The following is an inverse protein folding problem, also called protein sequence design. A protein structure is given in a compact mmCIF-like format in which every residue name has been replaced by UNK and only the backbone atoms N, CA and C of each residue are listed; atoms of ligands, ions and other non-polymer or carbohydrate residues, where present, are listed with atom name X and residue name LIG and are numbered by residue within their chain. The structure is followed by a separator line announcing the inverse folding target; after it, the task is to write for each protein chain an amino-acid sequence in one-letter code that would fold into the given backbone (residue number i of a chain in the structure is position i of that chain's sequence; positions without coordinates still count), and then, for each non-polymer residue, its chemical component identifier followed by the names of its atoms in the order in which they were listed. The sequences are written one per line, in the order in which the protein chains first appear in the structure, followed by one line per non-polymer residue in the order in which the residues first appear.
data_IF_112736022786
#
_entry.id   IF_112736022786
#
_cell.length_a   1.000
_cell.length_b   1.000
_cell.length_c   1.000
_cell.angle_alpha   90.00
_cell.angle_beta   90.00
_cell.angle_gamma   90.00
#
_symmetry.space_group_name_H-M   'P 1'
#
loop_
_entity.id
_entity.type
_entity.pdbx_description
1 polymer ?
#
# COMPACT_ATOMS: atom_id res chain seq x y z
N UNK A 1 -67.81 -21.04 -4.62
CA UNK A 1 -66.91 -20.90 -3.09
C UNK A 1 -65.31 -20.05 -3.61
N UNK A 2 -65.12 -19.66 -3.07
CA UNK A 2 -64.25 -18.33 -3.26
C UNK A 2 -62.57 -18.71 -3.31
N UNK A 3 -62.03 -18.33 -4.42
CA UNK A 3 -60.05 -17.99 -4.10
C UNK A 3 -59.76 -16.85 -4.85
N UNK A 4 -59.86 -16.01 -3.67
CA UNK A 4 -58.97 -14.56 -4.57
C UNK A 4 -57.36 -15.02 -4.52
N UNK A 5 -56.59 -15.08 -6.00
CA UNK A 5 -55.01 -15.32 -5.11
C UNK A 5 -54.45 -13.90 -5.61
N UNK A 6 -54.40 -13.21 -3.91
CA UNK A 6 -52.97 -12.35 -4.30
C UNK A 6 -52.50 -12.50 -4.89
N UNK A 7 -51.53 -12.27 -5.69
CA UNK A 7 -50.20 -12.77 -5.97
C UNK A 7 -49.07 -11.17 -5.33
N UNK A 8 -48.92 -11.62 -4.35
CA UNK A 8 -47.92 -10.28 -3.96
C UNK A 8 -46.62 -10.50 -4.89
N UNK A 9 -46.47 -9.61 -5.71
CA UNK A 9 -45.02 -9.64 -6.01
C UNK A 9 -43.85 -8.98 -4.81
N UNK A 10 -43.04 -10.11 -4.64
CA UNK A 10 -42.04 -9.43 -3.57
C UNK A 10 -41.05 -8.95 -4.60
N UNK A 11 -40.92 -7.23 -4.57
CA UNK A 11 -39.88 -6.62 -4.81
C UNK A 11 -38.64 -6.70 -4.16
N UNK A 12 -37.61 -7.81 -4.60
CA UNK A 12 -36.71 -8.60 -4.52
C UNK A 12 -35.92 -6.86 -5.02
N UNK A 13 -35.45 -5.80 -4.23
CA UNK A 13 -34.49 -4.58 -3.74
C UNK A 13 -33.20 -4.67 -3.46
N UNK A 14 -32.32 -5.65 -4.65
CA UNK A 14 -31.09 -5.61 -4.38
C UNK A 14 -30.24 -4.12 -4.28
N UNK A 15 -30.29 -3.85 -3.24
CA UNK A 15 -29.57 -2.75 -2.67
C UNK A 15 -28.26 -3.09 -3.18
N UNK A 16 -27.48 -3.19 -4.58
CA UNK A 16 -26.06 -3.77 -4.87
C UNK A 16 -25.58 -2.00 -4.16
N UNK A 17 -25.05 -2.08 -2.99
CA UNK A 17 -24.25 -0.84 -2.56
C UNK A 17 -23.35 -0.57 -3.38
N UNK A 18 -23.08 0.21 -4.22
CA UNK A 18 -21.78 0.99 -5.08
C UNK A 18 -20.89 1.26 -4.24
N UNK A 19 -19.92 0.76 -3.96
CA UNK A 19 -18.98 0.56 -2.98
C UNK A 19 -18.04 2.44 -3.52
N UNK A 20 -18.28 2.65 -2.54
CA UNK A 20 -18.03 4.08 -2.63
C UNK A 20 -16.38 4.50 -2.77
N UNK A 21 -15.90 4.54 -4.47
CA UNK A 21 -15.23 5.00 -4.97
C UNK A 21 -13.62 5.20 -4.21
N UNK A 22 -12.87 4.00 -4.38
CA UNK A 22 -11.67 3.84 -4.82
C UNK A 22 -11.64 4.51 -5.67
N UNK A 23 -11.18 5.64 -6.02
CA UNK A 23 -10.68 6.12 -7.20
C UNK A 23 -8.91 5.46 -7.49
N UNK A 24 -8.38 5.17 -9.47
CA UNK A 24 -7.30 5.01 -9.69
C UNK A 24 -6.64 6.25 -9.08
N UNK A 25 -5.17 6.11 -8.98
CA UNK A 25 -4.42 7.63 -8.85
C UNK A 25 -4.00 8.49 -10.31
N UNK A 26 -4.14 9.47 -9.97
CA UNK A 26 -3.63 10.25 -11.13
C UNK A 26 -2.30 9.93 -11.25
N UNK A 27 -1.94 9.55 -12.09
CA UNK A 27 -0.44 9.92 -12.87
C UNK A 27 -0.14 11.20 -12.48
N UNK A 28 1.08 10.44 -11.70
CA UNK A 28 1.55 11.74 -11.23
C UNK A 28 1.48 11.81 -9.22
N UNK A 29 0.55 10.78 -8.36
CA UNK A 29 0.82 11.02 -6.99
C UNK A 29 2.18 10.33 -6.52
N UNK A 30 2.45 9.50 -6.90
CA UNK A 30 3.86 8.76 -6.39
C UNK A 30 4.44 8.20 -7.97
N UNK A 31 5.50 7.56 -7.73
CA UNK A 31 6.25 6.35 -8.68
C UNK A 31 6.58 5.20 -8.11
N UNK A 32 6.63 4.33 -8.19
CA UNK A 32 7.03 3.13 -7.55
C UNK A 32 8.19 2.95 -8.67
N UNK A 33 9.65 2.92 -7.46
CA UNK A 33 10.66 2.66 -8.27
C UNK A 33 10.99 1.23 -8.20
N UNK A 34 10.65 0.27 -7.13
CA UNK A 34 11.08 -0.54 -7.08
C UNK A 34 9.95 -1.82 -5.90
N UNK A 35 9.57 -2.67 -6.65
CA UNK A 35 9.02 -3.90 -5.58
C UNK A 35 9.74 -5.21 -5.10
N UNK A 36 9.73 -5.37 -3.96
CA UNK A 36 10.45 -6.50 -3.45
C UNK A 36 10.31 -7.68 -2.70
N UNK A 37 10.59 -8.96 -2.66
CA UNK A 37 10.59 -9.03 -1.66
C UNK A 37 11.63 -9.47 -0.93
N UNK A 38 12.24 -9.88 0.20
CA UNK A 38 13.64 -10.29 0.84
C UNK A 38 13.14 -11.21 1.83
N UNK A 39 13.97 -12.40 1.82
CA UNK A 39 13.80 -13.06 3.34
C UNK A 39 15.05 -12.74 4.18
N UNK A 40 14.74 -12.38 6.15
CA UNK A 40 15.72 -12.19 6.67
C UNK A 40 16.23 -13.74 7.19
N UNK A 41 17.38 -14.19 6.40
CA UNK A 41 17.52 -15.94 7.77
C UNK A 41 18.01 -15.12 9.27
N UNK A 42 17.06 -15.48 10.06
CA UNK A 42 17.69 -15.20 10.95
C UNK A 42 18.89 -16.11 11.82
N UNK A 43 19.52 -16.40 12.29
CA UNK A 43 20.58 -17.23 12.69
C UNK A 43 19.80 -18.78 14.04
N UNK A 44 18.69 -18.47 13.76
CA UNK A 44 18.19 -19.41 14.68
C UNK A 44 17.09 -20.68 13.94
N UNK A 45 17.77 -21.97 13.99
CA UNK A 45 17.28 -23.01 13.13
C UNK A 45 15.77 -22.73 13.31
N UNK A 46 14.95 -22.46 14.39
CA UNK A 46 13.50 -22.79 14.55
C UNK A 46 12.62 -21.79 14.18
N UNK A 47 12.86 -21.22 13.19
CA UNK A 47 11.35 -19.77 12.94
C UNK A 47 12.07 -19.88 11.84
N UNK A 48 10.84 -19.73 11.03
CA UNK A 48 10.95 -19.66 9.62
C UNK A 48 11.06 -18.08 9.56
N UNK A 49 12.09 -17.26 8.30
CA UNK A 49 12.96 -16.20 8.49
C UNK A 49 11.57 -14.94 7.63
N UNK A 50 11.40 -14.34 8.25
CA UNK A 50 10.12 -13.27 7.88
C UNK A 50 10.83 -12.51 6.73
N UNK A 51 9.66 -13.16 5.60
CA UNK A 51 9.63 -12.41 4.67
C UNK A 51 8.98 -11.45 4.50
N UNK A 52 9.55 -10.05 4.07
CA UNK A 52 8.90 -8.91 3.87
C UNK A 52 8.76 -8.74 2.66
N UNK A 53 7.67 -8.06 2.09
CA UNK A 53 7.52 -6.65 0.78
C UNK A 53 8.31 -5.52 1.15
N UNK A 54 8.69 -5.31 0.65
CA UNK A 54 9.31 -3.74 0.24
C UNK A 54 8.87 -3.10 -1.08
N UNK A 55 8.70 -1.97 -0.93
CA UNK A 55 8.35 -0.58 -1.77
C UNK A 55 8.93 0.52 -1.56
N UNK A 56 9.51 0.94 -2.95
CA UNK A 56 10.39 2.31 -2.93
C UNK A 56 9.45 2.75 -4.15
N UNK A 57 9.59 4.11 -3.30
CA UNK A 57 8.45 4.67 -4.13
C UNK A 57 9.24 6.54 -3.63
N UNK A 58 8.74 6.98 -4.85
CA UNK A 58 8.85 8.22 -5.14
C UNK A 58 7.91 9.38 -4.84
N UNK A 59 8.05 10.08 -3.66
CA UNK A 59 6.27 10.89 -3.64
C UNK A 59 5.82 12.15 -4.86
N UNK A 60 5.25 12.25 -5.25
CA UNK A 60 4.96 13.37 -6.20
C UNK A 60 4.19 14.25 -6.20
N UNK A 61 2.78 13.90 -4.81
CA UNK A 61 1.94 14.79 -4.96
C UNK A 61 2.22 16.68 -3.90
N UNK A 62 1.99 17.47 -4.50
CA UNK A 62 2.14 18.79 -3.53
C UNK A 62 1.22 18.57 -1.70
N UNK A 63 1.14 17.29 -1.50
CA UNK A 63 0.29 17.24 -0.10
C UNK A 63 0.64 16.15 0.34
N UNK A 64 0.48 15.43 1.80
CA UNK A 64 1.19 15.11 2.69
C UNK A 64 0.48 13.59 2.34
N UNK A 65 1.28 12.56 2.50
CA UNK A 65 0.84 11.26 2.41
C UNK A 65 0.42 10.87 4.11
N UNK A 66 -1.42 10.40 4.31
CA UNK A 66 -1.14 10.03 5.81
C UNK A 66 -1.10 8.86 6.20
N UNK A 67 -1.60 7.90 5.44
CA UNK A 67 -1.29 6.36 5.33
C UNK A 67 -1.53 5.29 4.29
N UNK A 68 -0.59 4.39 4.59
CA UNK A 68 -0.86 3.67 3.15
C UNK A 68 -0.97 2.12 3.87
N UNK A 69 -1.86 1.15 2.74
CA UNK A 69 -2.11 -0.25 3.32
C UNK A 69 -1.64 -1.50 2.29
N UNK A 70 -1.02 -2.18 2.31
CA UNK A 70 -0.69 -3.05 1.22
C UNK A 70 -1.71 -4.20 1.47
N UNK A 71 -2.11 -4.59 0.36
CA UNK A 71 -3.19 -6.06 0.02
C UNK A 71 -2.29 -7.10 -0.81
N UNK A 72 -1.67 -7.68 -0.07
CA UNK A 72 -1.06 -8.73 -0.59
C UNK A 72 -1.59 -10.42 -0.37
N UNK A 73 -1.07 -11.09 -1.09
CA UNK A 73 -1.66 -12.62 -1.40
C UNK A 73 -2.52 -13.06 0.00
N UNK A 74 -1.61 -12.64 1.20
CA UNK A 74 -2.02 -12.89 2.54
C UNK A 74 -2.84 -12.17 3.36
N UNK A 75 -3.25 -10.97 3.00
CA UNK A 75 -4.43 -10.10 3.93
C UNK A 75 -3.86 -8.98 3.14
N UNK A 76 -4.67 -7.89 4.33
CA UNK A 76 -4.30 -6.58 4.37
C UNK A 76 -3.23 -6.13 5.63
N UNK A 77 -2.26 -5.71 5.37
CA UNK A 77 -1.20 -5.17 6.26
C UNK A 77 -0.85 -3.82 6.34
N UNK A 78 -1.30 -2.76 7.15
CA UNK A 78 -1.02 -1.74 7.06
C UNK A 78 0.66 -1.01 6.54
N UNK A 79 1.00 -0.17 5.97
CA UNK A 79 2.49 0.04 5.74
C UNK A 79 3.42 0.83 6.59
N UNK A 80 4.12 0.70 7.05
CA UNK A 80 5.09 1.78 7.68
C UNK A 80 6.21 2.02 6.85
N UNK A 81 6.45 3.61 6.93
CA UNK A 81 7.83 4.16 6.44
C UNK A 81 8.89 3.85 7.08
N UNK A 82 9.84 2.52 6.27
CA UNK A 82 11.01 2.28 7.26
C UNK A 82 12.23 3.09 7.24
N UNK A 83 12.28 3.96 5.97
CA UNK A 83 13.42 4.70 5.86
C UNK A 83 12.68 5.96 4.75
N UNK A 84 13.19 6.98 4.87
CA UNK A 84 13.37 8.39 3.99
C UNK A 84 14.41 9.03 3.02
N UNK A 85 14.62 8.93 1.98
CA UNK A 85 15.32 9.91 1.84
C UNK A 85 14.94 11.00 1.22
N UNK A 86 15.32 11.71 1.97
CA UNK A 86 14.48 13.62 2.01
C UNK A 86 15.50 14.43 0.67
N UNK A 87 14.78 15.20 -0.05
CA UNK A 87 15.34 15.95 -1.28
C UNK A 87 15.92 17.10 -0.44
N UNK A 88 17.30 17.29 -0.28
CA UNK A 88 17.68 18.75 0.01
C UNK A 88 17.15 19.25 -1.33
N UNK A 89 16.83 20.47 -1.19
CA UNK A 89 16.93 21.22 -2.59
C UNK A 89 17.34 21.61 -3.75
N UNK A 90 18.74 21.20 -3.19
CA UNK A 90 20.03 21.07 -4.48
C UNK A 90 19.49 20.00 -4.88
N UNK A 91 19.49 18.72 -4.70
CA UNK A 91 19.61 17.86 -5.33
C UNK A 91 18.31 17.24 -6.08
N UNK A 92 17.47 18.09 -6.40
CA UNK A 92 15.91 17.49 -7.15
C UNK A 92 16.04 17.33 -8.64
N UNK A 93 17.50 17.44 -9.44
CA UNK A 93 17.14 17.53 -10.79
C UNK A 93 18.02 16.05 -10.85
N UNK A 94 19.00 15.21 -10.11
CA UNK A 94 19.95 14.36 -10.51
C UNK A 94 19.45 13.07 -9.67
N UNK A 95 18.45 12.21 -9.87
CA UNK A 95 18.42 10.73 -9.37
C UNK A 95 19.20 10.14 -9.81
N UNK A 96 20.31 9.03 -9.35
CA UNK A 96 20.68 8.14 -9.91
C UNK A 96 20.11 6.94 -9.57
N UNK A 97 19.66 6.01 -10.52
CA UNK A 97 19.36 4.38 -10.08
C UNK A 97 20.17 3.84 -9.23
N UNK A 98 19.68 3.29 -7.99
CA UNK A 98 20.70 2.67 -7.36
C UNK A 98 21.13 2.89 -5.83
N UNK A 99 20.87 4.43 -5.61
CA UNK A 99 21.30 4.63 -4.53
C UNK A 99 20.64 4.30 -3.03
N UNK A 100 21.73 3.90 -2.00
CA UNK A 100 21.73 3.38 -1.01
C UNK A 100 20.96 3.97 0.13
N UNK A 101 19.39 3.43 0.35
CA UNK A 101 17.92 4.24 0.72
C UNK A 101 18.55 4.36 2.22
N UNK A 102 20.00 3.71 2.81
CA UNK A 102 19.99 3.46 4.11
C UNK A 102 19.71 3.97 5.62
N UNK A 103 20.75 5.16 5.19
CA UNK A 103 20.66 6.17 6.40
C UNK A 103 19.60 6.99 7.12
N UNK A 104 18.83 7.63 6.86
CA UNK A 104 18.02 8.30 7.14
C UNK A 104 16.57 8.19 8.00
N UNK A 105 16.35 8.11 9.00
CA UNK A 105 14.98 7.52 9.86
C UNK A 105 13.79 8.33 9.14
N UNK A 106 12.38 7.60 9.01
CA UNK A 106 11.39 7.83 8.73
C UNK A 106 11.10 9.16 9.44
N UNK A 107 11.23 11.08 9.31
CA UNK A 107 10.38 11.83 9.84
C UNK A 107 9.04 11.74 9.85
N UNK A 108 8.12 12.32 9.89
CA UNK A 108 6.57 12.71 10.18
C UNK A 108 6.14 13.37 8.67
N UNK A 109 6.76 13.93 8.09
CA UNK A 109 6.65 14.62 7.12
C UNK A 109 7.53 14.72 6.11
N UNK A 110 6.76 13.26 5.01
CA UNK A 110 7.07 13.43 3.39
C UNK A 110 6.54 14.27 2.34
N UNK A 111 7.62 14.91 1.42
CA UNK A 111 7.22 16.10 0.93
C UNK A 111 7.54 15.69 -0.82
N UNK A 112 6.93 16.19 -1.44
CA UNK A 112 7.56 16.12 -3.22
C UNK A 112 8.69 15.76 -3.29
N UNK A 113 8.86 14.67 -3.96
CA UNK A 113 10.52 13.93 -4.28
C UNK A 113 10.76 13.61 -3.70
N UNK A 114 10.24 13.15 -2.03
CA UNK A 114 11.16 12.54 -1.35
C UNK A 114 11.11 11.11 -1.74
N UNK A 115 11.86 9.96 -1.45
CA UNK A 115 12.01 8.73 -1.89
C UNK A 115 11.72 7.79 -0.45
N UNK A 116 10.98 7.30 -0.42
CA UNK A 116 10.64 6.60 0.91
C UNK A 116 10.66 4.41 0.58
N UNK A 117 10.80 4.16 1.30
CA UNK A 117 10.88 2.66 1.42
C UNK A 117 9.68 2.49 2.68
N UNK A 118 8.99 1.37 1.97
CA UNK A 118 7.73 1.29 2.78
C UNK A 118 7.60 -0.22 2.80
N UNK A 119 7.38 -0.93 4.11
CA UNK A 119 6.87 -2.24 4.72
C UNK A 119 5.47 -2.28 4.69
N UNK A 120 5.07 -3.48 4.73
CA UNK A 120 3.98 -4.16 4.91
C UNK A 120 4.12 -4.75 6.42
N UNK A 121 3.29 -4.36 7.68
CA UNK A 121 3.51 -5.21 8.79
C UNK A 121 2.25 -5.48 9.15
N UNK A 122 2.35 -6.80 9.63
CA UNK A 122 1.15 -8.04 10.53
C UNK A 122 1.23 -7.40 11.62
N UNK A 123 1.36 -6.26 12.11
CA UNK A 123 0.92 -6.31 13.77
C UNK A 123 0.04 -4.92 14.03
N UNK A 124 -0.39 -4.31 13.29
CA UNK A 124 -1.77 -3.62 13.35
C UNK A 124 -3.31 -4.20 13.54
N UNK A 125 -3.69 -3.87 14.67
CA UNK A 125 -4.83 -4.15 15.19
C UNK A 125 -6.02 -3.39 14.32
N UNK A 126 -5.70 -2.96 13.25
CA UNK A 126 -6.35 -1.87 12.09
C UNK A 126 -6.95 -2.44 11.64
N UNK A 127 -8.94 -1.57 11.96
CA UNK A 127 -9.66 -2.11 11.10
C UNK A 127 -9.62 -1.63 9.74
N UNK A 128 -9.52 -2.40 8.33
CA UNK A 128 -9.53 -2.15 7.03
C UNK A 128 -11.00 -1.48 6.58
N UNK A 129 -10.55 0.00 6.32
CA UNK A 129 -11.99 0.66 5.91
C UNK A 129 -12.67 0.32 4.61
N UNK A 130 -13.81 -0.04 5.31
CA UNK A 130 -14.63 -0.45 4.14
C UNK A 130 -15.18 0.06 3.09
N UNK A 131 -14.27 1.27 2.58
CA UNK A 131 -14.15 1.81 1.15
C UNK A 131 -13.56 1.20 0.15
N UNK A 132 -12.60 0.27 1.20
CA UNK A 132 -10.88 -0.32 0.42
C UNK A 132 -11.64 -2.32 0.14
N UNK A 133 -11.63 -1.87 -1.48
CA UNK A 133 -11.88 -3.78 -1.86
C UNK A 133 -11.42 -4.81 -1.16
N UNK A 134 -12.21 -5.51 -0.67
CA UNK A 134 -11.67 -6.61 -0.07
C UNK A 134 -10.67 -7.50 -1.40
N UNK A 135 -11.42 -7.97 -2.78
CA UNK A 135 -10.88 -8.46 -4.13
C UNK A 135 -9.94 -7.71 -4.58
N UNK A 136 -9.01 -7.05 -3.92
CA UNK A 136 -7.91 -6.42 -4.95
C UNK A 136 -6.86 -7.18 -4.27
N UNK A 137 -6.10 -7.78 -5.40
CA UNK A 137 -4.37 -8.42 -4.94
C UNK A 137 -3.31 -7.77 -5.32
N UNK A 138 -2.14 -7.62 -4.73
CA UNK A 138 -1.19 -6.61 -5.21
C UNK A 138 -1.04 -5.18 -5.80
N UNK A 139 -1.87 -4.75 -4.34
CA UNK A 139 -2.19 -3.42 -4.36
C UNK A 139 -1.91 -2.61 -3.09
N UNK A 140 -1.65 -1.34 -3.46
CA UNK A 140 -1.14 -0.27 -2.66
C UNK A 140 -2.00 0.43 -2.69
N UNK A 141 -3.41 1.12 -1.46
CA UNK A 141 -4.26 1.50 -0.75
C UNK A 141 -3.25 2.86 0.10
N UNK A 142 -3.60 3.91 -0.69
CA UNK A 142 -3.09 5.05 0.29
C UNK A 142 -4.41 6.41 0.18
N UNK A 143 -3.57 6.91 1.35
CA UNK A 143 -4.68 8.11 1.26
C UNK A 143 -3.74 9.15 1.87
N UNK A 144 -3.73 10.51 0.74
CA UNK A 144 -3.04 11.76 0.91
C UNK A 144 -4.10 13.21 1.70
N UNK A 145 -3.59 13.95 2.07
CA UNK A 145 -4.33 14.52 2.55
C UNK A 145 -5.49 15.47 1.62
N UNK A 146 -6.79 15.57 2.30
CA UNK A 146 -7.85 16.28 1.70
C UNK A 146 -8.30 15.40 0.52
N UNK A 147 -7.70 14.10 0.29
CA UNK A 147 -8.55 12.72 -0.76
C UNK A 147 -9.20 11.58 0.19
N UNK A 148 -10.39 11.12 -0.59
CA UNK A 148 -10.64 9.65 -0.64
C UNK A 148 -9.72 8.16 -0.61
N UNK A 149 -9.80 7.35 -0.69
CA UNK A 149 -8.96 6.30 -1.18
C UNK A 149 -8.35 6.21 -1.94
N UNK A 150 -7.32 5.82 -2.98
CA UNK A 150 -6.54 5.92 -4.13
C UNK A 150 -6.29 4.65 -3.92
N UNK A 151 -6.23 3.53 -5.07
CA UNK A 151 -4.84 2.35 -5.46
C UNK A 151 -4.57 2.36 -6.28
N UNK A 152 -3.31 1.78 -6.12
CA UNK A 152 -1.60 1.60 -6.73
C UNK A 152 -2.15 0.17 -6.74
N UNK A 153 -2.19 -0.50 -8.32
CA UNK A 153 -1.87 -1.90 -8.76
C UNK A 153 0.01 -2.33 -8.70
N UNK A 154 0.67 -3.09 -8.07
CA UNK A 154 1.94 -3.34 -8.45
C UNK A 154 1.59 -4.71 -9.32
N UNK A 155 2.27 -4.41 -10.56
CA UNK A 155 2.58 -5.59 -11.15
C UNK A 155 3.05 -5.99 -11.37
N UNK A 156 4.47 -5.66 -10.90
CA UNK A 156 6.12 -6.70 -10.75
C UNK A 156 6.89 -6.55 -9.54
N UNK A 157 7.00 -7.88 -8.52
CA UNK A 157 7.55 -7.77 -7.31
C UNK A 157 8.55 -8.76 -7.59
N UNK A 158 9.78 -8.45 -7.25
CA UNK A 158 11.16 -9.22 -7.87
C UNK A 158 10.99 -9.85 -6.06
N UNK A 159 11.89 -10.83 -6.37
CA UNK A 159 12.70 -11.46 -5.51
C UNK A 159 14.08 -11.30 -5.31
N UNK A 160 14.68 -10.89 -4.46
CA UNK A 160 16.11 -10.05 -3.98
C UNK A 160 16.99 -11.30 -3.50
N UNK A 161 18.10 -11.40 -3.09
CA UNK A 161 18.90 -12.45 -2.32
C UNK A 161 18.55 -12.54 -0.92
N UNK A 162 18.35 -13.29 -0.14
CA UNK A 162 18.36 -13.39 1.14
C UNK A 162 19.16 -12.66 2.43
N UNK A 163 18.78 -11.97 2.88
CA UNK A 163 20.07 -11.49 4.30
C UNK A 163 20.16 -12.44 5.18
N UNK A 164 21.59 -12.51 5.66
CA UNK A 164 22.16 -12.79 6.79
C UNK A 164 21.17 -12.13 7.71
N UNK A 165 20.57 -11.75 8.84
CA UNK A 165 20.45 -11.53 10.35
C UNK A 165 21.85 -11.04 10.79
N UNK A 166 21.80 -10.54 11.26
CA UNK A 166 23.46 -9.53 11.70
C UNK A 166 22.83 -9.54 12.75
#
# INVERSE_FOLDING_TARGET
MRYVVCSIAVLLLGTVAAFAGTKKPKKGDFRLLEAYTQKMVQGHPSAPPPTGEHFIIVWQADVTLETMFWRGKSGFMMCMIQKAHKIAKKDAKNFPPGLDYRVDPAGEDIKKGDTVQIIPVARGKIRIPDEIPQNSKNTLFYKKSGSGWLLFPVTKITKKRDLAAS
#
